data_IF_086059105065
#
_entry.id   IF_086059105065
#
_cell.length_a   1.000
_cell.length_b   1.000
_cell.length_c   1.000
_cell.angle_alpha   90.00
_cell.angle_beta   90.00
_cell.angle_gamma   90.00
#
_symmetry.space_group_name_H-M   'P 1'
#
loop_
_entity.id
_entity.type
_entity.pdbx_description
1 polymer ?
#
# COMPACT_ATOMS: atom_id res chain seq x y z
N UNK A 1 -6.00 -13.07 12.52
CA UNK A 1 -5.86 -14.18 11.42
C UNK A 1 -7.05 -15.33 12.07
N UNK A 2 -7.63 -16.16 12.89
CA UNK A 2 -8.22 -16.62 13.49
C UNK A 2 -9.94 -16.45 13.46
N UNK A 3 -9.85 -15.43 13.32
CA UNK A 3 -11.28 -14.78 12.68
C UNK A 3 -11.63 -14.70 11.12
N UNK A 4 -10.46 -14.82 10.45
CA UNK A 4 -10.65 -14.94 8.70
C UNK A 4 -10.75 -16.92 8.49
N UNK A 5 -9.81 -17.05 9.15
CA UNK A 5 -9.79 -18.57 9.30
C UNK A 5 -11.19 -19.03 9.05
N UNK A 6 -12.29 -19.27 10.60
CA UNK A 6 -13.71 -19.12 10.49
C UNK A 6 -14.12 -18.74 9.42
N UNK A 7 -14.50 -18.05 9.03
CA UNK A 7 -14.18 -16.82 7.34
C UNK A 7 -14.24 -18.39 6.30
N UNK A 8 -12.84 -19.79 6.49
CA UNK A 8 -12.87 -20.57 5.19
C UNK A 8 -11.71 -19.58 4.55
N UNK A 9 -10.98 -18.87 5.23
CA UNK A 9 -9.90 -18.69 4.67
C UNK A 9 -9.22 -19.17 4.89
N UNK A 10 -8.24 -20.03 3.48
CA UNK A 10 -6.83 -20.80 4.13
C UNK A 10 -5.17 -20.40 4.08
N UNK A 11 -4.76 -19.75 5.00
CA UNK A 11 -3.59 -19.13 5.36
C UNK A 11 -2.22 -20.70 4.80
N UNK A 12 -1.55 -19.76 3.72
CA UNK A 12 -0.63 -21.01 3.47
C UNK A 12 0.83 -20.76 4.16
N UNK A 13 1.12 -19.24 4.48
CA UNK A 13 2.03 -18.80 5.47
C UNK A 13 1.87 -18.22 6.87
N UNK A 14 2.56 -17.94 8.02
CA UNK A 14 2.56 -17.49 9.19
C UNK A 14 2.41 -15.86 8.85
N UNK A 15 3.04 -15.66 7.62
CA UNK A 15 3.69 -13.95 8.20
C UNK A 15 2.02 -12.48 7.88
N UNK A 16 2.80 -11.92 8.39
CA UNK A 16 1.36 -11.22 8.94
C UNK A 16 1.09 -9.93 7.17
N UNK A 17 2.10 -9.95 6.45
CA UNK A 17 2.05 -9.26 4.81
C UNK A 17 0.37 -10.33 4.48
N UNK A 18 0.44 -11.86 4.44
CA UNK A 18 -0.66 -12.52 4.37
C UNK A 18 -1.85 -12.16 4.87
N UNK A 19 -1.70 -12.04 6.32
CA UNK A 19 -2.98 -11.70 7.08
C UNK A 19 -3.67 -10.07 6.11
N UNK A 20 -2.34 -9.18 6.11
CA UNK A 20 -3.14 -8.20 5.85
C UNK A 20 -3.70 -8.22 4.31
N UNK A 21 -3.41 -8.96 3.22
CA UNK A 21 -3.67 -9.27 2.07
C UNK A 21 -4.95 -9.54 2.43
N UNK A 22 -5.12 -10.78 2.86
CA UNK A 22 -6.81 -11.34 3.03
C UNK A 22 -7.51 -10.71 3.80
N UNK A 23 -7.20 -10.26 4.83
CA UNK A 23 -8.01 -8.98 5.86
C UNK A 23 -8.47 -8.18 4.54
N UNK A 24 -7.79 -7.28 4.04
CA UNK A 24 -7.81 -6.02 2.99
C UNK A 24 -9.05 -6.63 1.70
N UNK A 25 -8.84 -7.57 1.33
CA UNK A 25 -9.36 -8.19 0.52
C UNK A 25 -11.18 -9.01 1.23
N UNK A 26 -11.01 -9.82 2.23
CA UNK A 26 -12.37 -9.67 2.93
C UNK A 26 -13.31 -8.39 3.03
N UNK A 27 -12.89 -7.53 3.64
CA UNK A 27 -13.29 -5.94 3.42
C UNK A 27 -13.58 -5.71 2.25
N UNK A 28 -13.19 -5.53 1.40
CA UNK A 28 -13.57 -5.02 -0.29
C UNK A 28 -14.91 -6.10 -0.71
N UNK A 29 -14.71 -7.60 -0.54
CA UNK A 29 -15.61 -8.52 -0.63
C UNK A 29 -17.03 -8.49 0.51
N UNK A 30 -16.44 -7.55 1.31
CA UNK A 30 -17.93 -7.21 2.13
C UNK A 30 -18.58 -6.22 1.73
N UNK A 31 -18.02 -5.29 0.50
CA UNK A 31 -18.54 -3.80 0.08
C UNK A 31 -17.55 -2.67 0.32
N UNK A 32 -16.97 -2.87 1.32
CA UNK A 32 -15.96 -1.73 1.07
C UNK A 32 -15.00 -1.45 -0.13
N UNK A 33 -14.62 -0.24 0.04
CA UNK A 33 -13.87 0.49 -1.12
C UNK A 33 -12.51 0.40 -0.63
N UNK A 34 -12.02 0.29 -1.57
CA UNK A 34 -10.05 0.49 -1.24
C UNK A 34 -9.90 1.49 -0.26
N UNK A 35 -10.23 2.53 -0.04
CA UNK A 35 -10.37 3.61 0.09
C UNK A 35 -10.67 3.21 2.00
N UNK A 36 -11.62 2.83 2.06
CA UNK A 36 -12.61 2.86 3.32
C UNK A 36 -11.39 1.39 4.20
N UNK A 37 -11.30 -0.29 3.17
CA UNK A 37 -10.56 -0.95 3.92
C UNK A 37 -9.18 -0.15 4.31
N UNK A 38 -8.47 0.41 3.48
CA UNK A 38 -7.24 0.85 3.99
C UNK A 38 -7.55 1.73 5.41
N UNK A 39 -8.49 2.60 5.22
CA UNK A 39 -8.63 3.53 6.48
C UNK A 39 -8.60 2.41 7.70
N UNK A 40 -9.71 1.58 7.70
CA UNK A 40 -10.25 0.45 8.66
C UNK A 40 -8.99 -0.24 8.65
N UNK A 41 -8.01 -0.38 8.19
CA UNK A 41 -6.74 -1.26 8.70
C UNK A 41 -5.89 -0.61 9.45
N UNK A 42 -5.71 0.48 9.53
CA UNK A 42 -4.86 1.48 10.46
C UNK A 42 -6.01 1.73 12.29
N UNK A 43 -7.04 0.98 11.66
CA UNK A 43 -7.52 0.70 13.19
C UNK A 43 -8.04 -0.40 13.42
N UNK A 44 -8.08 -1.16 12.56
CA UNK A 44 -8.36 -2.86 12.95
C UNK A 44 -7.08 -4.08 13.27
N UNK A 45 -5.71 -3.19 12.24
CA UNK A 45 -4.51 -4.00 12.40
C UNK A 45 -3.77 -4.11 13.43
N UNK A 46 -3.42 -4.71 14.49
CA UNK A 46 -2.37 -4.34 15.49
C UNK A 46 -0.74 -3.97 15.08
N UNK A 47 0.09 -3.37 15.67
CA UNK A 47 1.38 -3.82 15.49
C UNK A 47 2.04 -2.37 14.41
N UNK A 48 3.36 -2.47 13.83
CA UNK A 48 3.49 -1.73 13.41
C UNK A 48 3.97 -2.21 12.00
N UNK A 49 3.40 -1.65 10.27
CA UNK A 49 3.18 -1.53 9.29
C UNK A 49 3.65 -0.05 8.48
N UNK A 50 4.17 -0.79 7.45
CA UNK A 50 4.05 0.05 6.21
C UNK A 50 3.68 -0.89 5.34
N UNK A 51 2.35 -0.86 4.20
CA UNK A 51 1.99 -2.39 3.16
C UNK A 51 1.44 -1.51 1.94
N UNK A 52 2.07 -1.94 0.73
CA UNK A 52 1.04 -1.36 -0.46
C UNK A 52 0.55 -3.04 -0.56
N UNK A 53 -1.01 -2.42 -1.57
CA UNK A 53 -1.72 -3.72 -1.96
C UNK A 53 -2.40 -3.32 -3.74
N UNK A 54 -1.96 -3.82 -4.60
CA UNK A 54 -2.01 -3.60 -5.34
C UNK A 54 -3.55 -4.28 -6.19
N UNK A 55 -4.35 -3.43 -7.42
CA UNK A 55 -5.35 -3.89 -8.15
C UNK A 55 -4.92 -3.45 -9.37
N UNK A 56 -5.73 -4.54 -10.66
CA UNK A 56 -5.35 -3.60 -11.89
C UNK A 56 -5.31 -2.68 -12.09
N UNK A 57 -6.25 -1.16 -11.80
CA UNK A 57 -5.87 0.07 -12.36
C UNK A 57 -5.48 0.88 -10.48
N UNK A 58 -5.25 0.08 -10.00
CA UNK A 58 -4.27 1.18 -8.75
C UNK A 58 -3.63 0.44 -8.36
N UNK A 59 -3.15 1.35 -6.94
CA UNK A 59 -1.92 0.64 -5.69
C UNK A 59 -2.74 1.36 -4.79
N UNK A 60 -2.89 0.56 -3.37
CA UNK A 60 -3.28 1.66 -1.92
C UNK A 60 -2.16 1.22 -0.86
N UNK A 61 -1.88 2.28 -0.46
CA UNK A 61 -0.74 1.91 0.78
C UNK A 61 -1.54 2.69 2.00
N UNK A 62 -0.99 1.92 2.89
CA UNK A 62 -1.55 2.18 4.37
C UNK A 62 -0.48 2.35 5.52
N UNK A 63 -0.06 3.17 6.46
CA UNK A 63 1.23 3.18 7.41
C UNK A 63 0.26 3.02 8.82
N UNK A 64 1.22 2.38 9.85
CA UNK A 64 0.41 2.05 11.38
C UNK A 64 0.78 3.39 11.91
N UNK A 65 0.20 3.62 13.18
CA UNK A 65 -0.13 5.05 14.24
C UNK A 65 1.13 5.27 14.71
N UNK A 66 2.16 4.77 14.63
CA UNK A 66 3.87 5.01 15.43
C UNK A 66 4.43 5.51 13.89
N UNK A 67 4.04 5.39 12.92
CA UNK A 67 4.89 5.73 11.74
C UNK A 67 6.01 5.28 11.63
N UNK A 68 6.70 3.96 12.17
CA UNK A 68 8.39 3.62 12.46
C UNK A 68 8.67 3.01 11.19
N UNK A 69 8.28 2.82 10.06
CA UNK A 69 8.63 2.40 8.55
C UNK A 69 8.55 3.59 7.87
N UNK A 70 9.43 4.21 6.79
CA UNK A 70 9.65 5.08 5.89
C UNK A 70 8.77 4.82 4.57
N UNK A 71 8.09 6.02 4.02
CA UNK A 71 7.60 5.05 2.57
C UNK A 71 8.22 6.90 1.97
N UNK A 72 8.94 6.56 0.68
CA UNK A 72 9.44 7.27 -0.41
C UNK A 72 8.79 7.43 -1.64
N UNK A 73 8.77 8.47 -1.81
CA UNK A 73 7.14 8.36 -3.54
C UNK A 73 8.20 9.26 -4.03
N UNK A 74 8.14 8.95 -5.44
CA UNK A 74 8.12 9.86 -6.79
C UNK A 74 7.30 9.75 -7.66
N UNK A 75 6.74 10.74 -7.78
CA UNK A 75 5.18 10.61 -8.46
C UNK A 75 5.21 12.05 -9.23
N UNK A 76 5.70 11.31 -11.05
CA UNK A 76 5.64 12.21 -11.96
C UNK A 76 5.23 12.05 -13.41
N UNK A 77 4.44 12.39 -14.52
CA UNK A 77 4.24 11.97 -15.66
C UNK A 77 3.80 10.66 -16.05
N UNK A 78 2.92 10.63 -14.67
CA UNK A 78 2.31 9.27 -15.31
C UNK A 78 3.12 7.58 -14.19
N UNK A 79 4.17 7.50 -13.56
CA UNK A 79 4.95 7.06 -13.35
C UNK A 79 4.69 7.06 -11.78
N UNK A 80 4.62 6.16 -10.93
CA UNK A 80 5.15 6.25 -9.93
C UNK A 80 6.33 5.08 -9.08
N UNK A 81 6.91 5.80 -8.34
CA UNK A 81 8.19 4.86 -8.07
C UNK A 81 8.48 5.04 -5.83
N UNK A 82 7.74 4.12 -5.59
CA UNK A 82 8.20 3.50 -3.99
C UNK A 82 8.60 2.81 -3.50
N UNK A 83 9.49 3.30 -2.66
CA UNK A 83 10.13 2.75 -1.62
C UNK A 83 10.21 3.12 -0.06
N UNK A 84 11.48 2.04 0.67
CA UNK A 84 11.33 2.68 1.92
C UNK A 84 12.59 3.39 2.23
N UNK A 85 13.36 3.73 1.15
CA UNK A 85 14.40 4.54 1.22
C UNK A 85 14.58 5.47 0.05
N UNK A 86 14.92 6.77 -0.02
CA UNK A 86 15.30 7.80 -0.89
C UNK A 86 15.80 7.37 -1.97
N UNK A 87 17.44 6.74 -1.69
CA UNK A 87 18.39 6.46 -2.46
C UNK A 87 17.69 5.39 -3.54
N UNK A 88 17.01 4.25 -2.71
CA UNK A 88 15.92 3.30 -3.70
C UNK A 88 15.14 3.71 -4.95
N UNK A 89 14.08 4.85 -4.76
CA UNK A 89 13.60 5.62 -5.70
C UNK A 89 14.50 6.12 -6.50
N UNK A 90 15.47 6.99 -6.19
CA UNK A 90 16.47 7.99 -7.19
C UNK A 90 17.34 6.89 -8.39
N UNK A 91 17.72 5.78 -7.58
CA UNK A 91 18.48 4.46 -8.53
C UNK A 91 17.44 4.07 -10.01
N UNK A 92 16.08 4.92 -9.32
CA UNK A 92 15.40 4.45 -11.24
C UNK A 92 14.97 5.72 -11.45
N UNK A 93 14.84 6.66 -10.84
CA UNK A 93 15.35 8.20 -11.72
C UNK A 93 15.70 9.15 -11.88
N UNK A 94 16.61 9.45 -13.14
CA UNK A 94 17.70 9.48 -13.05
C UNK A 94 17.56 11.60 -13.20
N UNK A 95 16.52 12.31 -12.93
CA UNK A 95 16.28 12.92 -12.73
C UNK A 95 16.37 14.26 -11.81
N UNK A 96 17.47 14.97 -11.67
CA UNK A 96 17.75 15.53 -9.95
C UNK A 96 16.48 16.84 -9.87
N UNK A 97 16.05 16.67 -10.84
CA UNK A 97 15.00 17.92 -10.64
C UNK A 97 13.71 17.06 -9.94
N UNK A 98 13.57 15.91 -9.89
CA UNK A 98 12.19 15.21 -9.51
C UNK A 98 11.67 15.98 -8.21
N UNK A 99 10.01 15.76 -8.33
CA UNK A 99 9.82 15.79 -6.66
C UNK A 99 9.93 15.05 -5.89
N UNK A 100 10.19 14.60 -4.81
CA UNK A 100 10.66 13.41 -3.31
C UNK A 100 9.38 13.62 -2.35
N UNK A 101 8.70 13.22 -2.09
CA UNK A 101 7.16 13.04 -1.16
C UNK A 101 7.56 11.67 0.13
N UNK A 102 8.04 12.23 1.15
CA UNK A 102 8.19 11.81 2.30
C UNK A 102 6.59 11.41 3.15
N UNK A 103 6.46 10.04 3.08
CA UNK A 103 4.96 10.15 3.87
C UNK A 103 5.41 9.29 5.45
N UNK A 104 5.88 10.42 6.39
CA UNK A 104 6.50 10.04 7.34
C UNK A 104 5.65 10.39 8.44
N UNK A 105 4.26 10.33 8.13
CA UNK A 105 3.00 10.50 9.36
C UNK A 105 3.09 9.27 9.66
N UNK A 106 2.14 9.42 11.07
CA UNK A 106 1.48 8.12 11.36
C UNK A 106 0.28 8.10 10.80
N UNK A 107 -0.82 6.73 10.73
CA UNK A 107 -2.30 6.80 10.12
C UNK A 107 -2.42 7.39 8.96
N UNK A 108 -1.19 7.37 8.10
CA UNK A 108 -1.32 7.92 6.83
C UNK A 108 -1.92 6.72 5.73
N UNK A 109 -2.77 7.06 5.01
CA UNK A 109 -3.33 6.09 3.44
C UNK A 109 -2.98 7.21 2.36
N UNK A 110 -2.83 6.30 1.36
CA UNK A 110 -3.21 7.02 0.09
C UNK A 110 -3.55 5.92 -1.34
N UNK A 111 -4.59 5.89 -2.30
CA UNK A 111 -4.27 5.32 -3.23
C UNK A 111 -4.27 6.25 -4.55
N UNK A 112 -2.88 5.68 -5.55
CA UNK A 112 -2.58 5.86 -6.67
C UNK A 112 -3.11 5.33 -7.69
N UNK A 113 -3.68 5.87 -9.07
CA UNK A 113 -4.03 5.27 -10.24
C UNK A 113 -3.27 4.60 -11.11
N UNK A 114 -3.45 3.61 -11.67
CA UNK A 114 -1.96 2.89 -12.43
C UNK A 114 -2.96 2.83 -13.69
N UNK A 115 -2.50 3.14 -14.91
CA UNK A 115 -3.03 3.26 -16.12
C UNK A 115 -2.00 2.99 -17.41
N UNK A 116 -2.71 2.10 -18.15
CA UNK A 116 -1.62 0.96 -19.07
C UNK A 116 -1.11 2.33 -19.96
N UNK A 117 0.05 2.36 -20.15
CA UNK A 117 0.75 2.94 -21.57
C UNK A 117 0.65 1.97 -22.75
N UNK A 118 -1.01 2.10 -23.33
CA UNK A 118 -0.92 1.97 -24.85
C UNK A 118 -1.94 3.04 -25.08
N UNK A 119 -1.48 4.29 -25.42
CA UNK A 119 -1.90 5.23 -25.56
C UNK A 119 -0.20 6.57 -26.37
N UNK A 120 0.58 6.18 -26.61
CA UNK A 120 1.21 6.53 -27.07
C UNK A 120 1.91 5.09 -28.11
N UNK A 121 1.77 5.17 -29.46
CA UNK A 121 2.33 4.88 -30.59
C UNK A 121 2.01 5.86 -31.61
#
# INVERSE_FOLDING_TARGET
RKRLELKGYRFLTYNDSELIAVWVSDRMKEGLTMEQALTRSIEEIDGVFTFMISRADKIGFAKDRFAMKPLVVINENGEISAATEEQSVRRICDDEGVSIINYDGPSLHGIWGVGNRRAAA
#
